data_IF_737319829681
#
_entry.id   IF_737319829681
#
_cell.length_a   1.000
_cell.length_b   1.000
_cell.length_c   1.000
_cell.angle_alpha   90.00
_cell.angle_beta   90.00
_cell.angle_gamma   90.00
#
_symmetry.space_group_name_H-M   'P 1'
#
loop_
_entity.id
_entity.type
_entity.pdbx_description
1 polymer ?
#
# COMPACT_ATOMS: atom_id res chain seq x y z
N UNK A 1 -3.05 1.11 6.71
CA UNK A 1 -1.98 0.53 6.52
C UNK A 1 -1.42 -0.45 7.35
N UNK A 2 -1.42 -0.60 8.44
CA UNK A 2 -0.42 -1.64 9.38
C UNK A 2 -0.85 -2.80 8.71
N UNK A 3 -2.00 -3.35 8.73
CA UNK A 3 -2.62 -4.54 8.35
C UNK A 3 -2.19 -4.82 7.18
N UNK A 4 -1.99 -3.98 6.17
CA UNK A 4 -1.23 -4.61 4.61
C UNK A 4 0.11 -4.61 4.97
N UNK A 5 1.15 -4.19 5.56
CA UNK A 5 2.50 -4.17 6.00
C UNK A 5 2.58 -5.40 6.42
N UNK A 6 1.63 -6.03 7.21
CA UNK A 6 1.56 -7.45 7.72
C UNK A 6 1.02 -8.64 6.67
N UNK A 7 0.68 -8.36 5.61
CA UNK A 7 0.50 -9.19 4.96
C UNK A 7 1.75 -9.23 4.13
N UNK A 8 1.89 -8.28 3.57
CA UNK A 8 2.55 -7.79 2.09
C UNK A 8 4.47 -8.44 2.81
N UNK A 9 4.35 -8.12 3.93
CA UNK A 9 6.12 -8.70 4.56
C UNK A 9 5.91 -9.86 5.04
N UNK A 10 5.17 -10.13 5.87
CA UNK A 10 4.35 -11.45 6.85
C UNK A 10 5.10 -10.54 7.97
N UNK A 11 4.59 -9.65 8.46
CA UNK A 11 5.46 -8.85 9.61
C UNK A 11 4.06 -9.36 11.03
N UNK A 12 4.97 -9.73 12.32
CA UNK A 12 4.46 -9.79 13.46
C UNK A 12 4.13 -8.31 14.18
N UNK A 13 3.71 -8.40 14.99
CA UNK A 13 3.89 -7.19 15.61
C UNK A 13 5.06 -6.50 16.37
N UNK A 14 5.89 -7.39 16.90
CA UNK A 14 7.24 -7.17 16.77
C UNK A 14 7.90 -6.22 15.99
N UNK A 15 7.94 -6.74 15.19
CA UNK A 15 8.94 -6.23 13.23
C UNK A 15 8.19 -5.34 13.49
N UNK A 16 6.83 -5.34 13.36
CA UNK A 16 6.29 -3.76 13.34
C UNK A 16 6.87 -2.25 14.29
N UNK A 17 6.96 -3.14 15.35
CA UNK A 17 7.36 -2.21 16.18
C UNK A 17 8.74 -1.64 16.40
N UNK A 18 9.34 -3.06 15.91
CA UNK A 18 11.03 -2.83 15.16
C UNK A 18 11.17 -1.88 14.01
N UNK A 19 10.36 -1.83 13.12
CA UNK A 19 10.33 -0.94 12.03
C UNK A 19 9.64 0.71 11.86
N UNK A 20 8.69 0.45 12.52
CA UNK A 20 7.81 1.76 13.25
C UNK A 20 7.30 2.37 13.77
N UNK A 21 8.59 1.87 15.27
CA UNK A 21 8.88 2.78 16.43
C UNK A 21 9.91 3.24 16.88
N UNK A 22 10.22 3.94 16.38
CA UNK A 22 11.55 5.11 16.29
C UNK A 22 12.31 4.93 17.91
N UNK A 23 13.10 4.93 17.83
CA UNK A 23 14.28 5.11 19.56
C UNK A 23 13.64 5.92 20.46
N UNK A 24 13.28 7.06 20.29
CA UNK A 24 12.05 7.42 21.73
C UNK A 24 11.29 7.06 21.61
N UNK A 25 10.17 5.75 20.47
CA UNK A 25 8.92 5.62 21.23
C UNK A 25 7.89 6.20 20.32
N UNK A 26 8.10 7.10 19.81
CA UNK A 26 7.25 7.82 18.53
C UNK A 26 6.89 6.69 17.72
N UNK A 27 5.78 6.67 16.84
CA UNK A 27 5.52 6.52 15.63
C UNK A 27 6.17 6.77 14.98
N UNK A 28 7.05 6.09 13.44
CA UNK A 28 7.91 6.83 12.42
C UNK A 28 7.07 6.47 11.68
N UNK A 29 7.18 7.38 10.03
CA UNK A 29 6.26 7.21 9.10
C UNK A 29 6.80 5.59 8.47
N UNK A 30 5.44 5.00 7.66
CA UNK A 30 5.78 3.66 7.69
C UNK A 30 6.62 3.35 6.50
N UNK A 31 7.95 2.60 7.25
CA UNK A 31 9.04 2.32 5.85
C UNK A 31 9.00 1.06 5.68
N UNK A 32 9.73 0.35 5.12
CA UNK A 32 10.29 -1.38 4.71
C UNK A 32 10.77 -1.21 3.64
N UNK A 33 11.75 -2.36 3.82
CA UNK A 33 13.12 -2.70 3.06
C UNK A 33 13.35 -1.23 2.22
N UNK A 34 13.81 -0.08 2.77
CA UNK A 34 14.20 1.43 2.23
C UNK A 34 13.63 1.60 1.43
N UNK A 35 11.96 1.53 1.45
CA UNK A 35 11.40 2.02 0.96
C UNK A 35 10.22 2.64 1.89
N UNK A 36 10.28 4.28 2.19
CA UNK A 36 9.84 4.82 2.33
C UNK A 36 8.44 4.95 2.02
N UNK A 37 7.24 4.81 2.61
CA UNK A 37 5.90 4.74 2.01
C UNK A 37 5.35 6.54 2.31
N UNK A 38 5.63 6.62 0.83
CA UNK A 38 4.86 8.27 0.52
C UNK A 38 3.79 8.19 1.47
N UNK A 39 3.45 9.91 1.79
CA UNK A 39 2.30 10.42 2.41
C UNK A 39 1.15 9.59 1.39
N UNK A 40 0.45 9.07 1.97
CA UNK A 40 -0.66 8.65 1.36
C UNK A 40 -2.11 9.75 1.80
N UNK A 41 -2.18 10.27 2.44
CA UNK A 41 -3.27 11.60 3.00
C UNK A 41 -2.59 12.93 1.39
N UNK A 42 -1.09 12.81 0.81
CA UNK A 42 -0.64 13.43 -0.27
C UNK A 42 -1.36 13.23 -1.32
N UNK A 43 -1.59 11.90 -1.49
CA UNK A 43 -2.02 11.41 -2.79
C UNK A 43 -3.61 11.54 -3.59
N UNK A 44 -3.86 12.37 -4.01
CA UNK A 44 -5.25 12.57 -4.38
C UNK A 44 -5.39 10.78 -5.00
N UNK A 45 -6.58 10.47 -4.73
CA UNK A 45 -7.51 9.19 -4.84
C UNK A 45 -8.37 9.61 -6.30
N UNK A 46 -7.46 9.13 -7.30
CA UNK A 46 -8.45 9.22 -8.32
C UNK A 46 -9.26 7.98 -8.50
N UNK A 47 -10.45 8.14 -7.95
CA UNK A 47 -11.91 6.82 -8.10
C UNK A 47 -12.00 6.69 -9.61
N UNK A 48 -10.97 5.76 -10.12
CA UNK A 48 -11.64 4.85 -11.64
C UNK A 48 -13.01 4.19 -11.58
N UNK A 49 -13.39 4.99 -12.18
CA UNK A 49 -14.78 4.31 -12.55
C UNK A 49 -14.84 3.12 -13.86
N UNK A 50 -14.50 1.89 -13.55
CA UNK A 50 -14.89 0.95 -14.52
C UNK A 50 -15.61 1.34 -15.60
N UNK A 51 -15.40 1.61 -16.73
CA UNK A 51 -16.56 1.36 -17.74
C UNK A 51 -15.93 0.17 -18.39
N UNK A 52 -16.72 -1.06 -18.32
CA UNK A 52 -16.43 -2.01 -19.03
C UNK A 52 -16.57 -2.08 -20.51
N UNK A 53 -15.85 -2.00 -21.38
CA UNK A 53 -15.52 -2.41 -22.64
C UNK A 53 -16.03 -3.76 -22.36
N UNK A 54 -16.65 -4.27 -23.24
CA UNK A 54 -17.09 -5.51 -23.85
C UNK A 54 -15.99 -5.24 -24.73
N UNK A 55 -15.33 -6.24 -25.25
CA UNK A 55 -14.13 -6.71 -25.21
C UNK A 55 -15.02 -7.89 -27.17
N UNK A 56 -15.95 -7.00 -27.43
CA UNK A 56 -16.75 -8.33 -28.43
C UNK A 56 -15.30 -8.24 -29.15
N UNK A 57 -15.18 -9.77 -29.78
CA UNK A 57 -13.92 -10.25 -30.12
C UNK A 57 -14.80 -10.46 -31.95
N UNK A 58 -14.96 -9.06 -32.78
CA UNK A 58 -15.98 -9.17 -33.75
C UNK A 58 -14.51 -9.81 -34.85
N UNK A 59 -15.11 -10.85 -35.33
CA UNK A 59 -14.90 -11.78 -36.09
C UNK A 59 -14.81 -10.89 -37.61
N UNK A 60 -13.96 -10.33 -38.39
CA UNK A 60 -14.06 -9.57 -39.36
C UNK A 60 -14.67 -11.08 -40.59
N UNK A 61 -15.55 -10.30 -41.62
CA UNK A 61 -16.66 -10.97 -42.54
C UNK A 61 -15.78 -11.16 -43.60
#
# INVERSE_FOLDING_TARGET
MIRWFRILHRWNGRDIRRHLTGLHGRWTRPSADRIELFNLASVPITRYRYRGTTLDGGRPA
#
